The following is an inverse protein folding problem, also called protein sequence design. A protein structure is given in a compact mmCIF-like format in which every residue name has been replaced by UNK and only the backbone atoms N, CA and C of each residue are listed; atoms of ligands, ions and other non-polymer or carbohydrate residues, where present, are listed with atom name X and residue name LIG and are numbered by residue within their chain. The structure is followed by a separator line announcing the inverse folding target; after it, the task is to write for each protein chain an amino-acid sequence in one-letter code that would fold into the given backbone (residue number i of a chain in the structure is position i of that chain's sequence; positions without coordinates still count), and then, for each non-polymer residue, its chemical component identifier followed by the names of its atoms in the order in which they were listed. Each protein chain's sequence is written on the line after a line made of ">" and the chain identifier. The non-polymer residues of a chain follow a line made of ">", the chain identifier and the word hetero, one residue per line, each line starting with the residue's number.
data_IF_442359765626
#
_entry.id   IF_442359765626
#
_cell.length_a   1.000
_cell.length_b   1.000
_cell.length_c   1.000
_cell.angle_alpha   90.00
_cell.angle_beta   90.00
_cell.angle_gamma   90.00
#
_symmetry.space_group_name_H-M   'P 1'
#
loop_
_entity.id
_entity.type
_entity.pdbx_description
1 polymer ?
#
# COMPACT_ATOMS: atom_id res chain seq x y z
N UNK A 1 51.38 -30.30 34.24
CA UNK A 1 50.17 -29.47 33.49
C UNK A 1 50.65 -27.96 33.66
N UNK A 2 50.43 -27.45 32.31
CA UNK A 2 50.96 -25.26 32.70
C UNK A 2 49.61 -24.71 33.45
N UNK A 3 50.27 -23.92 34.00
CA UNK A 3 48.70 -22.69 34.46
C UNK A 3 47.71 -21.82 33.21
N UNK A 4 46.93 -21.99 32.98
CA UNK A 4 45.81 -21.12 32.66
C UNK A 4 46.05 -19.98 32.23
N UNK A 5 46.17 -19.48 31.19
CA UNK A 5 46.30 -18.41 30.91
C UNK A 5 45.69 -17.13 31.00
N UNK A 6 45.66 -15.78 31.57
CA UNK A 6 45.20 -14.55 32.39
C UNK A 6 43.92 -14.21 31.52
N UNK A 7 42.93 -13.85 32.12
CA UNK A 7 41.88 -13.85 31.68
C UNK A 7 41.75 -12.22 30.67
N UNK A 8 41.62 -12.31 29.52
CA UNK A 8 41.47 -10.89 28.68
C UNK A 8 41.13 -9.35 29.41
N UNK A 9 41.79 -8.11 29.21
CA UNK A 9 41.60 -7.19 29.55
C UNK A 9 39.97 -6.55 29.36
N UNK A 10 39.39 -5.91 30.21
CA UNK A 10 37.97 -5.30 30.01
C UNK A 10 38.04 -4.55 29.11
N UNK A 11 37.30 -4.12 28.04
CA UNK A 11 37.08 -3.38 26.91
C UNK A 11 36.56 -1.65 27.22
N UNK A 12 37.52 -1.01 27.05
CA UNK A 12 37.59 0.97 27.00
C UNK A 12 36.42 1.02 27.46
N UNK A 13 35.75 2.25 28.01
CA UNK A 13 34.70 2.55 28.27
C UNK A 13 33.92 3.83 26.97
N UNK A 14 32.73 3.36 26.67
CA UNK A 14 32.36 4.03 25.06
C UNK A 14 32.02 6.16 25.51
N UNK A 15 32.87 6.26 24.36
CA UNK A 15 32.74 7.65 24.39
C UNK A 15 31.46 8.34 24.71
N UNK A 16 30.94 9.83 25.38
CA UNK A 16 30.24 10.32 25.89
C UNK A 16 28.93 10.63 24.36
N UNK A 17 27.92 10.18 24.36
CA UNK A 17 27.04 11.07 22.56
C UNK A 17 27.40 12.47 22.82
N UNK A 18 27.68 12.98 21.31
CA UNK A 18 27.60 14.12 21.26
C UNK A 18 26.44 15.08 21.82
N UNK A 19 26.54 16.24 21.94
CA UNK A 19 25.74 17.56 21.91
C UNK A 19 24.70 17.50 21.61
N UNK A 20 23.33 18.10 21.76
CA UNK A 20 22.19 18.49 20.74
C UNK A 20 22.68 19.79 19.76
N UNK A 21 21.96 19.81 18.52
CA UNK A 21 22.62 20.94 18.07
C UNK A 21 21.96 22.30 18.63
N UNK A 22 22.68 23.23 18.44
CA UNK A 22 22.09 24.70 19.13
C UNK A 22 20.68 25.12 18.72
N UNK A 23 19.36 25.47 18.78
CA UNK A 23 18.26 25.97 18.31
C UNK A 23 18.79 27.36 17.33
N UNK A 24 18.07 27.08 16.10
CA UNK A 24 18.24 28.22 14.90
C UNK A 24 18.09 29.48 15.58
N UNK A 25 19.07 30.97 15.54
CA UNK A 25 18.89 32.58 15.88
C UNK A 25 17.42 32.57 15.43
N UNK A 26 16.40 33.65 16.65
CA UNK A 26 15.31 34.07 16.34
C UNK A 26 15.48 35.43 15.29
N UNK A 27 15.12 34.93 14.44
CA UNK A 27 15.53 36.49 13.38
C UNK A 27 14.48 37.24 14.00
N UNK A 28 14.48 38.62 14.05
CA UNK A 28 14.12 39.64 14.47
C UNK A 28 13.78 40.84 13.13
N UNK A 29 12.06 41.18 13.43
CA UNK A 29 11.56 41.29 12.23
C UNK A 29 12.54 42.67 11.57
N UNK A 30 11.84 42.86 10.29
CA UNK A 30 12.28 44.13 9.45
C UNK A 30 10.84 43.99 8.77
N UNK A 31 9.72 45.03 8.45
CA UNK A 31 8.56 45.28 7.79
C UNK A 31 9.00 45.28 6.28
N UNK A 32 8.11 44.86 5.51
CA UNK A 32 8.06 45.25 3.78
C UNK A 32 6.70 45.13 3.78
N UNK A 33 5.94 45.24 2.71
CA UNK A 33 4.76 45.89 2.38
C UNK A 33 4.56 44.34 1.82
N UNK A 34 2.86 43.91 1.82
CA UNK A 34 2.36 42.71 1.56
C UNK A 34 2.39 42.25 0.14
N UNK A 35 2.94 41.42 -0.46
CA UNK A 35 2.98 40.85 -1.46
C UNK A 35 2.18 39.12 -1.13
N UNK A 36 1.32 39.18 -1.89
CA UNK A 36 0.30 38.05 -1.58
C UNK A 36 0.85 36.97 -1.22
N UNK A 37 1.28 36.36 -0.25
CA UNK A 37 1.23 34.65 0.07
C UNK A 37 0.81 33.68 -0.66
N UNK A 38 0.39 33.35 -1.64
CA UNK A 38 -0.15 32.19 -1.99
C UNK A 38 0.39 31.31 -0.92
N UNK A 39 -0.54 30.72 -0.15
CA UNK A 39 -0.64 29.68 0.87
C UNK A 39 -0.30 28.35 0.02
N UNK A 40 0.91 28.04 -0.39
CA UNK A 40 0.98 26.68 -0.49
C UNK A 40 1.11 25.79 0.85
N UNK A 41 -0.36 25.74 1.27
CA UNK A 41 -0.70 24.50 2.48
C UNK A 41 -0.10 23.25 1.84
N UNK A 42 1.14 22.78 2.19
CA UNK A 42 1.54 21.39 2.61
C UNK A 42 0.71 21.15 3.82
N UNK A 43 -0.66 19.95 3.16
CA UNK A 43 -1.28 19.15 4.03
C UNK A 43 -0.15 18.52 3.93
N UNK A 44 0.74 18.25 5.34
CA UNK A 44 1.63 17.05 5.58
C UNK A 44 0.25 16.12 5.74
N UNK A 45 -0.07 15.23 5.38
CA UNK A 45 -0.10 14.00 5.86
C UNK A 45 0.48 13.80 6.59
N UNK A 46 -0.34 14.16 7.65
CA UNK A 46 0.43 12.94 9.42
C UNK A 46 -0.45 11.53 9.16
N UNK A 47 0.17 10.92 8.71
CA UNK A 47 -0.41 9.33 8.50
C UNK A 47 0.31 8.72 10.14
N UNK A 48 -0.65 9.20 11.06
CA UNK A 48 -0.34 8.39 12.27
C UNK A 48 -0.31 6.58 12.26
N UNK A 49 1.26 6.50 11.90
CA UNK A 49 1.50 5.07 11.86
C UNK A 49 1.61 4.65 13.23
N UNK A 50 0.33 4.17 13.52
CA UNK A 50 -0.25 3.23 14.82
C UNK A 50 0.57 2.30 14.56
N UNK A 51 1.87 1.79 14.95
CA UNK A 51 1.72 0.29 14.99
C UNK A 51 1.19 0.14 16.33
N UNK A 52 0.19 -1.60 16.03
CA UNK A 52 -0.31 -1.80 16.99
C UNK A 52 0.50 -2.58 18.33
N UNK A 53 0.65 -2.31 19.04
CA UNK A 53 1.29 -2.65 20.66
C UNK A 53 1.38 -4.41 20.80
N UNK A 54 2.12 -4.79 21.26
CA UNK A 54 2.32 -6.19 22.20
C UNK A 54 1.10 -6.17 23.19
N UNK A 55 0.22 -7.02 22.72
CA UNK A 55 -1.16 -7.10 23.63
C UNK A 55 -1.05 -9.04 23.33
N UNK A 56 -2.33 -9.62 24.48
CA UNK A 56 -2.61 -10.68 24.13
C UNK A 56 -3.32 -11.22 23.29
N UNK A 57 -3.89 -10.11 22.24
CA UNK A 57 -4.54 -10.15 20.92
C UNK A 57 -3.86 -9.11 20.83
N UNK A 58 -3.45 -8.57 19.39
CA UNK A 58 -2.50 -8.23 18.11
C UNK A 58 -3.88 -6.64 18.38
N UNK A 59 -3.62 -5.27 18.64
CA UNK A 59 -4.34 -4.61 18.39
C UNK A 59 -4.42 -4.25 16.52
N UNK A 60 -5.33 -3.56 15.89
CA UNK A 60 -5.48 -3.60 14.41
C UNK A 60 -4.99 -1.93 13.84
N UNK A 61 -4.46 -2.17 13.06
CA UNK A 61 -3.31 -0.88 12.65
C UNK A 61 -4.27 -0.09 12.58
N UNK A 62 -3.81 1.63 12.62
CA UNK A 62 -4.76 2.59 12.82
C UNK A 62 -4.91 2.75 10.63
N UNK A 63 -5.79 3.46 10.06
CA UNK A 63 -5.96 3.54 8.73
C UNK A 63 -5.55 5.15 8.28
N UNK A 64 -4.47 4.88 7.21
CA UNK A 64 -4.18 6.03 6.57
C UNK A 64 -4.65 7.17 6.51
N UNK A 65 -4.20 8.52 6.16
CA UNK A 65 -4.86 9.86 6.35
C UNK A 65 -4.88 9.96 4.80
N UNK A 66 -6.23 10.46 4.13
CA UNK A 66 -6.43 10.96 2.92
C UNK A 66 -5.64 11.68 2.58
N UNK A 67 -5.19 11.91 1.58
CA UNK A 67 -4.45 12.97 0.74
C UNK A 67 -4.72 14.16 0.82
N UNK A 68 -4.43 15.74 0.25
CA UNK A 68 -4.99 17.23 0.21
C UNK A 68 -5.17 17.15 -1.36
N UNK A 69 -6.59 17.76 -1.31
CA UNK A 69 -7.05 17.49 -2.54
C UNK A 69 -6.36 19.42 -2.97
N UNK A 70 -6.40 19.41 -4.18
CA UNK A 70 -5.75 20.32 -5.15
C UNK A 70 -7.17 21.17 -6.05
N UNK A 71 -7.03 22.58 -6.42
CA UNK A 71 -7.05 23.10 -8.01
C UNK A 71 -6.57 22.96 -9.02
N UNK A 72 -5.04 23.44 -8.30
CA UNK A 72 -4.35 23.76 -9.55
C UNK A 72 -3.15 23.34 -8.84
N UNK A 73 -2.26 22.42 -9.03
CA UNK A 73 -1.25 21.26 -8.52
C UNK A 73 -1.60 20.17 -8.78
N UNK A 74 -0.86 19.48 -7.80
CA UNK A 74 -1.12 17.73 -7.83
C UNK A 74 -1.51 17.61 -6.12
N UNK A 75 -2.58 16.68 -6.57
CA UNK A 75 -3.12 16.48 -5.11
C UNK A 75 -1.66 15.54 -4.52
N UNK A 76 -2.18 15.37 -2.96
CA UNK A 76 -1.57 14.78 -2.24
C UNK A 76 -1.59 13.28 -2.22
N UNK A 77 -0.58 12.84 -1.74
CA UNK A 77 -0.26 11.17 -1.93
C UNK A 77 -1.52 11.02 -0.35
N UNK A 78 -1.94 9.87 -0.54
CA UNK A 78 -2.28 9.08 0.76
C UNK A 78 -1.66 8.40 1.43
N UNK A 79 -1.68 8.60 2.97
CA UNK A 79 -1.03 7.76 4.44
C UNK A 79 -1.42 6.59 3.79
N UNK A 80 0.16 5.79 4.12
CA UNK A 80 -0.53 4.10 4.50
C UNK A 80 -0.76 3.72 5.59
N UNK A 81 -1.50 2.62 5.92
CA UNK A 81 -2.11 2.31 6.83
C UNK A 81 -1.39 1.84 7.81
N UNK A 82 -1.60 1.79 9.01
CA UNK A 82 -0.51 1.31 10.03
C UNK A 82 -0.47 -0.55 10.21
N UNK A 83 0.67 -0.97 10.33
CA UNK A 83 0.63 -2.81 10.29
C UNK A 83 0.00 -3.17 11.71
N UNK A 84 -0.91 -4.37 11.80
CA UNK A 84 -1.37 -4.77 13.09
C UNK A 84 -0.11 -5.02 14.09
N UNK A 85 -0.89 -5.43 14.96
CA UNK A 85 0.01 -5.69 16.31
C UNK A 85 0.17 -7.42 16.47
N UNK A 86 1.27 -8.12 16.60
CA UNK A 86 1.33 -9.14 16.99
C UNK A 86 0.67 -9.86 18.34
N UNK A 87 0.46 -11.24 17.56
CA UNK A 87 0.32 -11.90 19.49
C UNK A 87 1.17 -12.62 19.88
N UNK A 88 1.18 -12.19 21.11
CA UNK A 88 1.89 -12.62 21.95
C UNK A 88 2.36 -14.43 22.46
N UNK A 89 3.19 -15.14 22.65
CA UNK A 89 3.62 -16.13 23.19
C UNK A 89 3.42 -16.52 24.61
N UNK A 90 3.05 -15.59 25.63
CA UNK A 90 3.07 -15.93 26.97
C UNK A 90 1.75 -15.91 27.42
N UNK A 91 0.90 -16.44 26.70
CA UNK A 91 -0.23 -17.40 27.42
C UNK A 91 -1.58 -17.95 26.52
N UNK A 92 -2.61 -18.07 26.65
CA UNK A 92 -3.44 -18.11 25.70
C UNK A 92 -3.41 -17.23 24.53
N UNK A 93 -2.47 -17.15 23.86
CA UNK A 93 -2.10 -16.06 22.49
C UNK A 93 -3.17 -15.46 22.01
N UNK A 94 -3.34 -14.50 21.64
CA UNK A 94 -3.88 -13.71 21.05
C UNK A 94 -4.01 -13.76 19.22
N UNK A 95 -5.09 -13.44 18.72
CA UNK A 95 -5.14 -13.56 17.15
C UNK A 95 -3.99 -12.13 17.01
N UNK A 96 -2.98 -12.15 15.66
CA UNK A 96 -2.54 -10.74 14.92
C UNK A 96 -3.51 -9.53 14.76
N UNK A 97 -3.36 -8.58 15.06
CA UNK A 97 -4.23 -7.47 14.89
C UNK A 97 -4.44 -6.93 13.00
N UNK A 98 -5.30 -6.88 12.71
CA UNK A 98 -5.30 -6.70 11.11
C UNK A 98 -4.34 -5.52 10.65
N UNK A 99 -4.16 -5.48 9.32
CA UNK A 99 -3.51 -4.42 9.31
C UNK A 99 -4.74 -3.32 9.00
N UNK A 100 -3.89 -1.98 8.98
CA UNK A 100 -5.10 -0.34 8.74
C UNK A 100 -5.09 -0.75 7.27
N UNK A 101 -6.18 0.44 7.07
CA UNK A 101 -5.99 0.44 5.53
C UNK A 101 -5.66 2.04 4.78
N UNK A 102 -5.34 1.85 3.72
CA UNK A 102 -4.45 2.80 3.06
C UNK A 102 -5.34 3.68 3.00
N UNK A 103 -4.54 5.76 2.97
CA UNK A 103 -5.76 6.96 2.54
C UNK A 103 -6.01 6.99 1.40
N UNK A 104 -6.88 7.60 0.88
CA UNK A 104 -7.13 7.79 -0.38
C UNK A 104 -5.94 8.84 -0.92
N UNK A 105 -5.98 8.87 -2.25
CA UNK A 105 -5.15 10.29 -3.05
C UNK A 105 -5.70 11.07 -3.12
N UNK A 106 -5.56 12.52 -3.25
CA UNK A 106 -5.61 13.40 -3.13
C UNK A 106 -6.55 13.99 -4.27
N UNK A 107 -7.89 14.22 -4.90
CA UNK A 107 -8.16 14.62 -6.27
C UNK A 107 -7.95 16.04 -6.84
N UNK A 108 -7.53 16.30 -8.01
CA UNK A 108 -7.16 17.57 -8.45
C UNK A 108 -8.55 17.78 -9.33
N UNK A 109 -8.83 19.20 -9.30
CA UNK A 109 -9.94 20.15 -10.16
C UNK A 109 -9.60 20.85 -11.41
N UNK A 110 -8.81 21.26 -11.36
CA UNK A 110 -8.08 21.60 -12.79
C UNK A 110 -8.01 21.36 -13.33
N UNK A 111 -6.28 21.43 -13.14
CA UNK A 111 -5.00 21.43 -13.69
C UNK A 111 -4.19 20.26 -12.70
N UNK A 112 -3.31 19.35 -13.16
CA UNK A 112 -2.80 18.62 -12.32
C UNK A 112 -2.99 17.41 -12.38
N UNK A 113 -1.63 16.87 -12.13
CA UNK A 113 -2.13 15.10 -11.44
C UNK A 113 -2.49 14.87 -10.10
N UNK A 114 -3.71 13.51 -10.06
CA UNK A 114 -3.79 12.96 -9.34
C UNK A 114 -3.04 12.40 -7.87
N UNK A 115 -3.30 12.41 -6.74
CA UNK A 115 -2.07 11.77 -5.55
C UNK A 115 -2.71 10.50 -5.56
N UNK A 116 -1.31 9.67 -5.21
CA UNK A 116 -1.56 8.16 -5.15
C UNK A 116 -2.06 7.84 -4.12
N UNK A 117 -3.10 6.54 -4.15
CA UNK A 117 -3.38 6.27 -2.58
C UNK A 117 -2.21 5.38 -2.08
N UNK A 118 -2.81 5.62 -0.17
CA UNK A 118 -1.88 4.89 0.27
C UNK A 118 -1.46 3.32 0.35
N UNK A 119 -0.67 2.70 0.78
CA UNK A 119 -0.32 1.05 1.15
C UNK A 119 -1.37 0.94 2.14
N UNK A 120 -2.09 -0.75 1.96
CA UNK A 120 -2.35 -1.27 3.69
C UNK A 120 -1.55 -1.72 4.38
N UNK A 121 -1.81 -1.60 5.37
CA UNK A 121 -0.76 -1.88 6.26
C UNK A 121 -0.47 -4.09 6.65
N UNK A 122 0.70 -4.34 6.97
CA UNK A 122 0.54 -5.62 7.13
C UNK A 122 -0.54 -6.10 8.69
N UNK A 123 -0.92 -7.56 8.13
CA UNK A 123 -1.35 -7.91 9.17
C UNK A 123 -0.40 -8.40 10.69
N UNK A 124 -1.01 -8.38 11.99
CA UNK A 124 0.16 -8.62 12.49
C UNK A 124 -0.09 -10.68 12.48
N UNK A 125 0.99 -10.82 13.07
CA UNK A 125 1.29 -12.17 12.82
C UNK A 125 1.03 -12.96 14.26
N UNK A 126 0.28 -13.92 14.37
CA UNK A 126 0.80 -14.80 15.24
C UNK A 126 1.64 -15.71 15.71
N UNK A 127 2.30 -15.57 16.79
CA UNK A 127 3.54 -16.40 17.56
C UNK A 127 3.17 -17.24 18.31
N UNK A 128 1.97 -17.37 19.21
CA UNK A 128 1.39 -17.87 20.06
C UNK A 128 1.34 -19.41 20.21
N UNK A 129 1.51 -20.24 20.86
CA UNK A 129 1.24 -21.38 20.69
C UNK A 129 -0.63 -22.30 21.17
N UNK A 130 -1.27 -21.06 21.29
CA UNK A 130 -2.54 -21.55 21.17
C UNK A 130 -3.34 -21.24 19.75
N UNK A 131 -4.09 -21.97 19.77
CA UNK A 131 -4.76 -21.80 17.96
C UNK A 131 -5.75 -20.30 17.22
N UNK A 132 -4.51 -18.90 17.72
CA UNK A 132 -5.58 -18.67 17.08
C UNK A 132 -4.64 -17.92 15.51
N UNK A 133 -5.37 -17.22 14.87
CA UNK A 133 -5.66 -16.93 13.73
C UNK A 133 -4.66 -15.29 13.59
N UNK A 134 -4.08 -15.44 12.26
CA UNK A 134 -2.67 -14.31 11.83
C UNK A 134 -3.75 -13.61 11.71
N UNK A 135 -3.64 -11.84 11.79
CA UNK A 135 -4.42 -10.74 11.16
C UNK A 135 -4.09 -10.61 9.57
N UNK A 136 -5.08 -10.12 8.63
CA UNK A 136 -5.61 -9.77 7.84
C UNK A 136 -4.63 -8.88 7.23
N UNK A 137 -4.22 -8.77 6.19
CA UNK A 137 -3.89 -7.25 5.35
C UNK A 137 -4.56 -6.21 5.46
N UNK A 138 -4.38 -5.26 5.25
CA UNK A 138 -5.60 -3.99 5.19
C UNK A 138 -5.14 -3.98 3.54
N UNK A 139 -6.30 -3.48 3.08
CA UNK A 139 -6.44 -2.56 1.76
C UNK A 139 -5.98 -1.52 1.32
N UNK A 140 -5.53 -1.97 0.00
CA UNK A 140 -4.50 -0.39 -0.45
C UNK A 140 -6.01 0.69 -0.94
N UNK A 141 -5.06 1.89 -0.66
CA UNK A 141 -6.29 3.01 -1.27
C UNK A 141 -6.50 3.37 -2.61
N UNK A 142 -7.56 3.68 -3.32
CA UNK A 142 -7.76 4.49 -4.25
C UNK A 142 -6.56 5.82 -4.55
N UNK A 143 -6.12 5.72 -5.93
CA UNK A 143 -5.32 7.05 -6.65
C UNK A 143 -6.45 8.35 -6.79
N UNK A 144 -5.92 9.64 -6.67
CA UNK A 144 -6.65 10.70 -6.86
C UNK A 144 -7.23 10.74 -8.32
N UNK A 145 -8.26 11.92 -8.17
CA UNK A 145 -8.54 11.69 -10.07
C UNK A 145 -7.48 12.68 -10.46
N UNK A 146 -7.11 13.38 -11.69
CA UNK A 146 -6.64 13.80 -12.63
C UNK A 146 -7.44 15.23 -12.83
N UNK A 147 -6.89 16.32 -12.72
CA UNK A 147 -7.58 17.80 -12.93
C UNK A 147 -8.63 17.61 -13.98
N UNK A 148 -10.11 18.56 -14.23
CA UNK A 148 -10.48 18.21 -15.43
C UNK A 148 -10.16 18.42 -16.82
N UNK A 149 -9.06 19.55 -16.80
CA UNK A 149 -8.54 19.30 -18.61
C UNK A 149 -7.33 18.83 -18.76
N UNK A 150 -6.53 18.55 -17.56
CA UNK A 150 -4.90 18.18 -17.74
C UNK A 150 -4.72 17.41 -16.29
N UNK A 151 -4.37 16.58 -16.38
CA UNK A 151 -3.68 15.51 -15.54
C UNK A 151 -3.87 13.78 -15.48
N UNK A 152 -3.04 13.02 -14.97
CA UNK A 152 -3.20 12.05 -15.14
C UNK A 152 -3.87 11.36 -13.83
N UNK A 153 -4.30 10.34 -13.39
CA UNK A 153 -4.94 10.39 -12.27
C UNK A 153 -3.14 9.67 -11.51
N UNK A 154 -3.78 9.52 -10.46
CA UNK A 154 -3.00 8.99 -8.97
C UNK A 154 -2.93 6.89 -9.41
N UNK A 155 -1.73 6.94 -8.87
CA UNK A 155 -1.84 5.29 -8.89
C UNK A 155 -2.62 4.82 -7.54
N UNK A 156 -2.96 3.57 -7.47
CA UNK A 156 -3.63 2.88 -6.70
C UNK A 156 -2.95 2.40 -5.68
N UNK A 157 -2.92 2.68 -4.33
CA UNK A 157 -1.86 1.94 -3.13
C UNK A 157 -2.01 0.31 -3.55
N UNK A 158 -0.81 -0.53 -2.78
CA UNK A 158 -0.77 -1.84 -2.59
C UNK A 158 -1.81 -2.14 -1.74
N UNK A 159 -2.36 -3.82 -1.55
CA UNK A 159 -2.67 -4.33 -0.64
C UNK A 159 -1.49 -4.47 0.61
N UNK A 160 -1.48 -4.67 1.48
CA UNK A 160 -0.74 -5.33 2.68
C UNK A 160 -0.85 -7.15 2.53
N UNK A 161 -0.04 -7.30 3.49
CA UNK A 161 0.43 -8.91 3.16
C UNK A 161 -0.33 -9.73 4.56
N UNK A 162 -0.98 -10.37 4.13
CA UNK A 162 -1.33 -11.10 6.07
C UNK A 162 -0.50 -11.86 6.44
N UNK A 163 -0.90 -12.25 8.21
CA UNK A 163 0.01 -12.29 9.00
C UNK A 163 0.62 -13.54 8.78
N UNK A 164 1.67 -14.26 9.24
CA UNK A 164 2.63 -15.23 9.78
C UNK A 164 1.31 -15.93 10.73
N UNK A 165 1.03 -17.31 10.97
CA UNK A 165 0.63 -18.00 11.85
C UNK A 165 1.34 -18.89 12.22
N UNK A 166 2.08 -19.40 13.74
CA UNK A 166 3.05 -20.94 13.92
C UNK A 166 2.28 -22.10 14.51
N UNK A 167 1.10 -21.79 14.95
CA UNK A 167 0.59 -23.14 16.02
C UNK A 167 -0.72 -23.56 14.91
N UNK A 168 -0.79 -23.81 13.89
CA UNK A 168 -1.60 -24.71 13.22
C UNK A 168 -3.05 -23.90 13.50
N UNK A 169 -3.64 -22.36 13.28
CA UNK A 169 -4.09 -21.81 12.40
C UNK A 169 -4.19 -21.20 11.26
N UNK A 170 -5.00 -20.32 10.80
CA UNK A 170 -4.90 -19.66 9.68
C UNK A 170 -4.15 -18.55 10.10
N UNK A 171 -3.04 -18.31 8.81
CA UNK A 171 -2.57 -17.19 7.72
C UNK A 171 -3.38 -15.98 7.41
N UNK A 172 -2.78 -15.02 8.06
CA UNK A 172 -4.18 -13.82 7.50
C UNK A 172 -4.00 -13.53 5.94
N UNK A 173 -5.30 -13.25 5.85
CA UNK A 173 -5.42 -12.78 4.73
C UNK A 173 -4.89 -11.67 3.69
N UNK A 174 -4.58 -12.08 2.30
CA UNK A 174 -3.96 -10.42 2.15
C UNK A 174 -5.06 -9.56 1.93
N UNK A 175 -4.47 -7.97 1.77
CA UNK A 175 -5.01 -7.11 1.52
C UNK A 175 -5.56 -6.80 0.22
N UNK A 176 -6.63 -6.28 -0.13
CA UNK A 176 -6.89 -5.36 -2.07
C UNK A 176 -6.29 -4.54 -2.40
N UNK A 177 -5.44 -4.48 -3.74
CA UNK A 177 -5.11 -3.38 -4.30
C UNK A 177 -6.18 -2.18 -4.81
N UNK A 178 -5.47 -1.54 -4.46
CA UNK A 178 -6.75 0.16 -4.70
C UNK A 178 -6.61 0.58 -6.12
N UNK A 179 -7.82 1.18 -6.75
CA UNK A 179 -7.65 1.66 -7.92
C UNK A 179 -7.27 2.51 -8.58
N UNK A 180 -6.92 2.67 -9.42
CA UNK A 180 -5.97 4.29 -9.92
C UNK A 180 -7.80 5.06 -10.24
N UNK A 181 -7.09 6.44 -10.27
CA UNK A 181 -7.59 7.45 -10.34
C UNK A 181 -7.73 7.62 -11.97
N UNK A 182 -8.83 8.28 -12.24
CA UNK A 182 -9.15 8.63 -13.62
C UNK A 182 -8.35 10.10 -14.12
N UNK A 183 -7.94 10.09 -15.14
CA UNK A 183 -7.59 11.26 -16.27
C UNK A 183 -8.18 12.11 -16.19
N UNK A 184 -7.42 13.35 -16.80
CA UNK A 184 -8.37 14.55 -17.07
C UNK A 184 -9.14 13.92 -18.25
N UNK A 185 -9.68 15.39 -19.13
CA UNK A 185 -9.24 15.30 -20.39
C UNK A 185 -8.39 15.66 -21.44
N UNK A 186 -6.91 15.29 -20.79
CA UNK A 186 -5.90 15.17 -21.63
C UNK A 186 -4.80 14.23 -20.04
N UNK A 187 -4.89 13.19 -20.05
CA UNK A 187 -4.08 12.91 -19.32
C UNK A 187 -4.48 11.23 -19.41
N UNK A 188 -3.61 9.90 -18.92
CA UNK A 188 -3.63 9.00 -19.01
C UNK A 188 -4.27 8.29 -17.62
N UNK A 189 -5.36 7.44 -17.34
CA UNK A 189 -5.47 7.12 -16.10
C UNK A 189 -4.52 6.71 -15.17
N UNK A 190 -4.44 6.15 -13.93
CA UNK A 190 -3.62 6.14 -12.88
C UNK A 190 -3.23 4.48 -12.92
N UNK A 191 -2.74 3.88 -12.70
CA UNK A 191 -2.62 2.20 -12.71
C UNK A 191 -3.25 2.12 -11.16
N UNK A 192 -3.66 0.68 -11.38
CA UNK A 192 -4.08 -0.20 -10.30
C UNK A 192 -3.26 -0.45 -9.02
N UNK A 193 -3.27 -0.61 -8.00
CA UNK A 193 -2.43 -1.16 -6.83
C UNK A 193 -2.32 -2.88 -6.85
N UNK A 194 -1.41 -3.16 -6.99
CA UNK A 194 -1.26 -4.95 -6.15
C UNK A 194 -1.46 -5.18 -5.13
N UNK A 195 -2.36 -6.28 -4.95
CA UNK A 195 -2.81 -6.90 -4.20
C UNK A 195 -1.99 -7.29 -2.82
N UNK A 196 -2.14 -8.01 -1.76
CA UNK A 196 -0.83 -8.48 -0.95
C UNK A 196 -1.23 -9.75 -0.81
N UNK A 197 0.35 -10.59 -0.19
CA UNK A 197 0.24 -11.78 -0.32
C UNK A 197 -0.66 -12.68 0.65
N UNK A 198 -1.00 -13.81 0.61
CA UNK A 198 -1.60 -14.53 1.97
C UNK A 198 -0.35 -14.63 2.95
N UNK A 199 -0.63 -14.74 4.12
CA UNK A 199 -0.04 -15.46 5.24
C UNK A 199 0.35 -17.00 5.16
N UNK A 200 2.20 -16.85 5.38
CA UNK A 200 2.15 -18.55 5.89
C UNK A 200 1.45 -19.40 7.14
N UNK A 201 1.12 -20.51 6.81
CA UNK A 201 0.51 -20.86 7.98
C UNK A 201 -0.06 -22.61 8.02
N UNK A 202 -0.13 -23.53 8.84
CA UNK A 202 -1.16 -24.65 8.22
C UNK A 202 -2.14 -24.82 7.32
N UNK A 203 -3.03 -23.58 7.66
CA UNK A 203 -4.02 -22.96 6.90
C UNK A 203 -3.52 -21.59 6.34
N UNK A 204 -2.98 -21.68 5.05
CA UNK A 204 -2.78 -20.42 4.31
C UNK A 204 -3.31 -19.48 4.35
N UNK A 205 -3.19 -18.20 4.23
CA UNK A 205 -3.80 -17.37 4.19
C UNK A 205 -4.36 -17.19 2.58
N UNK A 206 -5.33 -16.80 1.95
CA UNK A 206 -5.36 -16.20 0.55
C UNK A 206 -5.07 -14.65 0.23
N UNK A 207 -4.57 -14.85 -0.91
CA UNK A 207 -4.15 -13.31 -1.63
C UNK A 207 -4.89 -12.43 -1.75
N UNK A 208 -4.63 -11.05 -1.76
CA UNK A 208 -5.68 -10.07 -2.66
C UNK A 208 -5.81 -9.94 -3.89
N UNK A 209 -6.56 -9.32 -4.38
CA UNK A 209 -7.17 -9.20 -5.73
C UNK A 209 -6.13 -8.06 -6.20
N UNK A 210 -5.93 -7.33 -7.02
CA UNK A 210 -5.08 -6.46 -7.99
C UNK A 210 -6.31 -4.99 -7.87
N UNK A 211 -6.22 -3.99 -8.14
CA UNK A 211 -6.64 -2.62 -8.08
C UNK A 211 -7.37 -2.19 -9.83
N UNK A 212 -8.29 -2.17 -10.02
CA UNK A 212 -8.47 -2.04 -11.24
C UNK A 212 -7.80 -0.72 -11.43
N UNK A 213 -7.43 -0.34 -12.96
CA UNK A 213 -6.67 0.44 -13.61
C UNK A 213 -7.87 1.89 -13.95
N UNK A 214 -7.63 3.01 -13.83
CA UNK A 214 -8.06 4.13 -13.89
C UNK A 214 -8.16 4.29 -15.39
N UNK A 215 -9.27 5.11 -16.12
CA UNK A 215 -9.90 5.56 -17.27
C UNK A 215 -9.43 6.51 -17.58
N UNK A 216 -8.80 6.73 -18.85
CA UNK A 216 -8.42 8.20 -19.76
C UNK A 216 -10.07 8.46 -19.81
N UNK A 217 -9.86 9.60 -20.29
CA UNK A 217 -11.34 10.78 -20.75
C UNK A 217 -11.46 11.19 -22.23
N UNK A 218 -10.39 11.72 -22.55
CA UNK A 218 -10.24 12.49 -24.06
C UNK A 218 -9.12 11.75 -25.08
N UNK A 219 -8.13 12.14 -24.49
CA UNK A 219 -6.65 11.72 -25.28
C UNK A 219 -5.78 11.17 -24.05
N UNK A 220 -5.50 10.13 -24.14
CA UNK A 220 -4.76 9.61 -23.03
C UNK A 220 -5.02 7.99 -22.51
N UNK A 221 -4.26 7.38 -22.32
CA UNK A 221 -4.38 5.68 -22.26
C UNK A 221 -4.90 5.21 -20.76
N UNK A 222 -5.58 4.63 -20.71
CA UNK A 222 -6.05 3.68 -19.62
C UNK A 222 -4.92 3.24 -18.86
N UNK A 223 -5.19 3.29 -17.48
CA UNK A 223 -3.89 2.98 -16.62
C UNK A 223 -3.83 0.89 -16.66
N UNK A 224 -2.74 0.64 -16.28
CA UNK A 224 -2.75 -0.61 -15.78
C UNK A 224 -2.89 -1.57 -14.38
N UNK A 225 -4.11 -2.41 -14.75
CA UNK A 225 -4.57 -3.28 -13.51
C UNK A 225 -3.23 -3.76 -12.63
N UNK A 226 -3.64 -3.51 -11.25
CA UNK A 226 -3.00 -4.14 -10.21
C UNK A 226 -2.54 -5.92 -10.39
N UNK A 227 -1.52 -6.38 -10.03
CA UNK A 227 -1.50 -7.78 -10.00
C UNK A 227 -2.29 -8.27 -8.37
N UNK A 228 -2.91 -9.50 -8.82
CA UNK A 228 -3.05 -10.37 -7.57
C UNK A 228 -1.51 -10.65 -6.83
N UNK A 229 -2.14 -10.35 -5.86
CA UNK A 229 -0.68 -11.54 -4.63
C UNK A 229 -1.01 -12.92 -4.45
N UNK A 230 0.41 -13.39 -4.05
CA UNK A 230 0.56 -14.53 -3.79
C UNK A 230 0.00 -15.59 -2.56
N UNK A 231 -1.13 -16.39 -3.05
CA UNK A 231 -1.34 -17.72 -1.53
C UNK A 231 -0.07 -17.62 -0.56
N UNK A 232 -0.62 -17.95 0.80
CA UNK A 232 0.04 -18.23 1.56
C UNK A 232 0.67 -19.60 1.53
N UNK A 233 1.55 -20.06 1.63
CA UNK A 233 2.27 -21.28 1.89
C UNK A 233 2.16 -22.09 2.81
N UNK A 234 1.87 -23.21 3.20
CA UNK A 234 1.01 -23.71 4.23
C UNK A 234 2.41 -25.35 4.06
N UNK A 235 1.64 -26.48 4.36
CA UNK A 235 2.29 -28.04 4.18
C UNK A 235 2.63 -28.31 3.14
N UNK A 236 3.06 -29.43 2.60
CA UNK A 236 3.71 -29.68 1.09
C UNK A 236 2.19 -29.97 0.55
N UNK A 237 1.72 -29.42 -0.44
CA UNK A 237 0.59 -29.47 -1.31
C UNK A 237 -0.64 -28.21 -1.13
N UNK A 238 -0.58 -27.91 0.31
CA UNK A 238 -1.43 -26.96 0.33
C UNK A 238 -0.80 -25.53 0.48
N UNK A 239 -1.90 -24.91 -0.54
CA UNK A 239 -1.09 -22.87 -0.51
C UNK A 239 -2.80 -22.60 -0.76
N UNK A 240 -2.47 -21.05 -0.01
CA UNK A 240 -3.87 -20.56 -0.33
C UNK A 240 -4.04 -19.53 -1.63
N UNK A 241 -5.54 -19.74 -1.91
CA UNK A 241 -5.96 -19.05 -2.84
C UNK A 241 -5.04 -17.87 -3.69
N UNK A 242 -4.82 -17.66 -4.81
CA UNK A 242 -4.07 -16.73 -5.27
C UNK A 242 -5.04 -15.30 -6.01
N UNK A 243 -4.52 -14.18 -5.75
CA UNK A 243 -5.46 -12.80 -6.36
C UNK A 243 -5.51 -13.19 -7.74
N UNK A 244 -6.48 -12.35 -7.63
CA UNK A 244 -6.94 -12.29 -9.21
C UNK A 244 -6.27 -10.86 -9.14
N UNK A 245 -5.62 -10.49 -11.06
CA UNK A 245 -4.93 -9.44 -11.34
C UNK A 245 -6.38 -8.19 -11.89
N UNK A 246 -5.98 -7.10 -11.10
CA UNK A 246 -6.96 -6.12 -12.06
C UNK A 246 -7.11 -5.71 -13.00
N UNK A 247 -8.26 -5.45 -13.53
CA UNK A 247 -8.70 -4.92 -15.17
C UNK A 247 -7.94 -3.86 -15.48
N UNK A 248 -7.21 -3.60 -16.42
CA UNK A 248 -6.82 -2.31 -17.18
C UNK A 248 -8.15 -1.13 -17.43
N UNK A 249 -7.58 0.44 -17.52
CA UNK A 249 -8.44 1.02 -17.30
C UNK A 249 -8.88 1.52 -19.21
N UNK A 250 -9.79 1.84 -19.52
CA UNK A 250 -10.23 2.54 -20.96
C UNK A 250 -9.99 3.03 -21.19
N UNK A 251 -9.46 3.50 -22.79
CA UNK A 251 -9.37 4.77 -23.26
C UNK A 251 -10.50 5.23 -23.78
N UNK A 252 -10.90 6.58 -23.95
CA UNK A 252 -12.09 6.77 -24.52
C UNK A 252 -12.04 7.46 -26.17
N UNK A 253 -11.35 8.24 -26.74
CA UNK A 253 -11.05 8.67 -27.92
C UNK A 253 -9.84 8.49 -28.82
N UNK A 254 -9.21 9.31 -27.90
CA UNK A 254 -7.51 8.85 -28.54
C UNK A 254 -6.92 8.33 -26.88
N UNK A 255 -6.13 7.00 -27.44
CA UNK A 255 -5.33 6.42 -26.75
C UNK A 255 -5.05 4.95 -26.82
N UNK A 256 -4.44 4.26 -26.10
CA UNK A 256 -4.46 2.99 -25.73
C UNK A 256 -5.26 2.33 -24.36
N UNK A 257 -5.81 1.13 -24.53
CA UNK A 257 -6.56 0.46 -23.16
C UNK A 257 -5.46 0.01 -22.38
N UNK A 258 -5.49 0.22 -21.15
CA UNK A 258 -4.30 -0.29 -20.20
C UNK A 258 -4.49 -1.72 -20.32
N UNK A 259 -3.33 -2.41 -20.17
CA UNK A 259 -3.31 -4.29 -20.08
C UNK A 259 -3.79 -4.52 -18.22
N UNK A 260 -4.42 -5.53 -18.24
CA UNK A 260 -4.87 -5.76 -17.15
C UNK A 260 -3.89 -6.67 -16.30
N UNK A 261 -3.99 -6.52 -14.92
CA UNK A 261 -2.99 -7.35 -14.03
C UNK A 261 -2.61 -8.47 -14.21
N UNK A 262 -1.28 -9.38 -14.13
CA UNK A 262 -1.35 -11.04 -14.04
C UNK A 262 -2.22 -11.64 -12.30
N UNK A 263 -2.43 -12.55 -12.56
CA UNK A 263 -2.95 -13.37 -11.21
C UNK A 263 -2.10 -13.76 -10.48
N UNK A 264 -2.14 -14.21 -9.32
CA UNK A 264 -1.11 -14.75 -8.63
C UNK A 264 -1.27 -16.30 -8.10
N UNK A 265 -0.02 -16.47 -7.56
CA UNK A 265 0.10 -17.54 -7.57
C UNK A 265 -1.00 -18.61 -6.44
N UNK A 266 -1.10 -19.39 -6.43
CA UNK A 266 -2.48 -20.10 -5.66
C UNK A 266 -2.99 -21.46 -5.85
N UNK A 267 -3.33 -22.36 -4.72
CA UNK A 267 -4.39 -23.28 -5.43
C UNK A 267 -5.59 -22.76 -4.50
N UNK A 268 -6.56 -22.23 -5.32
CA UNK A 268 -6.48 -22.34 -7.15
C UNK A 268 -5.74 -21.01 -7.33
N UNK A 269 -4.68 -20.87 -8.47
CA UNK A 269 -4.26 -20.19 -9.20
C UNK A 269 -5.14 -18.67 -9.20
N UNK A 270 -4.25 -17.65 -9.37
CA UNK A 270 -5.59 -16.40 -9.68
C UNK A 270 -5.91 -15.94 -11.06
N UNK A 271 -6.69 -15.44 -11.43
CA UNK A 271 -7.18 -15.26 -13.01
C UNK A 271 -6.59 -13.84 -13.40
N UNK A 272 -5.90 -13.52 -14.64
CA UNK A 272 -5.58 -12.28 -15.18
C UNK A 272 -6.55 -11.20 -15.21
N UNK A 273 -6.32 -9.94 -14.78
CA UNK A 273 -7.22 -9.35 -15.25
C UNK A 273 -7.63 -8.73 -17.08
N UNK A 274 -8.36 -8.80 -17.14
CA UNK A 274 -8.66 -8.29 -18.73
C UNK A 274 -8.02 -6.91 -18.92
N UNK A 275 -7.71 -6.67 -19.98
CA UNK A 275 -7.18 -5.38 -21.08
C UNK A 275 -8.56 -4.30 -20.79
N UNK A 276 -7.78 -3.36 -20.81
CA UNK A 276 -8.50 -1.98 -21.11
C UNK A 276 -9.44 -1.97 -22.45
N UNK A 277 -10.43 -1.30 -22.91
CA UNK A 277 -10.54 -0.82 -24.29
C UNK A 277 -9.77 0.51 -24.94
N UNK A 278 -9.61 0.28 -26.11
CA UNK A 278 -8.52 1.26 -26.96
C UNK A 278 -9.78 2.39 -26.88
N UNK A 279 -9.34 3.65 -27.27
CA UNK A 279 -9.82 5.10 -27.44
C UNK A 279 -10.33 5.09 -29.10
N UNK A 280 -11.79 5.00 -29.19
CA UNK A 280 -12.45 4.81 -30.65
C UNK A 280 -11.80 5.38 -31.88
N UNK A 281 -11.06 6.20 -31.78
CA UNK A 281 -10.74 7.34 -33.24
C UNK A 281 -8.62 6.63 -33.37
N UNK A 282 -8.21 6.25 -32.23
CA UNK A 282 -6.88 6.10 -32.59
C UNK A 282 -6.54 5.24 -30.77
N UNK A 283 -5.44 3.82 -31.01
CA UNK A 283 -5.23 3.06 -29.50
C UNK A 283 -5.36 1.86 -30.11
N UNK A 284 -4.60 0.87 -29.45
CA UNK A 284 -4.83 -0.37 -29.30
C UNK A 284 -5.48 -0.53 -28.11
N UNK A 285 -6.02 -1.85 -27.97
CA UNK A 285 -6.55 -2.48 -26.56
C UNK A 285 -5.31 -2.79 -25.86
N UNK A 286 -5.91 -3.13 -24.75
CA UNK A 286 -4.55 -3.66 -23.91
C UNK A 286 -5.31 -4.98 -23.24
N UNK A 287 -3.86 -5.64 -23.44
CA UNK A 287 -3.81 -6.98 -23.32
C UNK A 287 -4.11 -7.40 -22.09
N UNK A 288 -4.96 -8.84 -21.61
CA UNK A 288 -5.44 -9.50 -21.00
C UNK A 288 -3.93 -9.87 -19.67
N UNK A 289 -4.04 -9.49 -18.49
CA UNK A 289 -2.92 -10.32 -17.80
C UNK A 289 -2.75 -11.63 -18.06
N UNK A 290 -1.76 -12.60 -17.61
CA UNK A 290 -1.63 -13.89 -17.31
C UNK A 290 -2.16 -14.04 -15.96
N UNK A 291 -2.68 -15.48 -16.00
CA UNK A 291 -3.15 -16.38 -15.00
C UNK A 291 -2.15 -16.93 -13.90
N UNK A 292 -2.17 -17.04 -13.01
CA UNK A 292 -0.78 -17.05 -11.67
C UNK A 292 0.05 -18.77 -12.11
#
# INVERSE_FOLDING_TARGET
>A
PPPPPPPPPPPPPRPPPPPPPPPPPRGGGFGGPPLSRRHRRRHRCRSALRHGGLSNTGASGGAGGAGGAALIGNGGDGGHGGNGGHGNSGGAGGAGGAGGAGGAGGHVGLIGNGGNGGAGGNGGNDNSSTLADAGSGGAGAAGGNGGLFYGNGGVGGRGGNGGFSSAGTSGGDGGIGGAGGIGGLIGSGGGGGDGGNGGQAPTPGNAGDGGAGGNARLIGDGGRGGNGGEGGDGPPGVKGDGGNGGNGGNAVVIGNGGNGGAGGFGIPVGSGGAGGSRGVLFGTPGANGADG
#
